data_IF_625856500118
#
_entry.id   IF_625856500118
#
_cell.length_a   1.000
_cell.length_b   1.000
_cell.length_c   1.000
_cell.angle_alpha   90.00
_cell.angle_beta   90.00
_cell.angle_gamma   90.00
#
_symmetry.space_group_name_H-M   'P 1'
#
loop_
_entity.id
_entity.type
_entity.pdbx_description
1 polymer ?
#
# COMPACT_ATOMS: atom_id res chain seq x y z
N UNK A 1 40.10 40.69 8.66
CA UNK A 1 39.19 40.04 8.20
C UNK A 1 39.11 38.10 8.05
N UNK A 2 38.55 37.68 9.46
CA UNK A 2 38.55 36.18 8.91
C UNK A 2 37.89 35.18 8.04
N UNK A 3 38.61 34.51 7.85
CA UNK A 3 38.17 33.62 6.07
C UNK A 3 36.95 33.04 7.27
N UNK A 4 36.20 32.70 5.90
CA UNK A 4 35.20 31.49 6.37
C UNK A 4 35.78 30.34 6.57
N UNK A 5 34.92 29.26 7.20
CA UNK A 5 35.40 27.60 7.57
C UNK A 5 35.44 27.25 5.97
N UNK A 6 34.36 27.76 4.92
CA UNK A 6 34.27 26.93 3.60
C UNK A 6 35.36 27.28 2.71
N UNK A 7 36.24 28.77 3.31
CA UNK A 7 36.71 29.12 2.35
C UNK A 7 38.06 28.73 3.07
N UNK A 8 38.61 28.27 4.27
CA UNK A 8 39.44 27.47 4.55
C UNK A 8 39.71 25.93 4.48
N UNK A 9 38.17 25.42 4.17
CA UNK A 9 38.45 23.97 3.95
C UNK A 9 38.79 23.60 2.33
N UNK A 10 38.63 24.67 1.18
CA UNK A 10 38.43 24.69 0.16
C UNK A 10 40.10 25.21 -0.41
N UNK A 11 40.73 25.93 0.81
CA UNK A 11 42.10 26.64 0.59
C UNK A 11 43.21 25.46 0.63
N UNK A 12 42.55 24.28 2.10
CA UNK A 12 43.12 23.28 2.16
C UNK A 12 43.46 22.03 1.29
N UNK A 13 42.12 21.94 0.49
CA UNK A 13 41.80 20.57 -0.48
C UNK A 13 42.57 21.00 -1.90
N UNK A 14 42.72 22.48 -2.08
CA UNK A 14 43.41 23.04 -3.22
C UNK A 14 44.60 22.82 -3.18
N UNK A 15 45.28 23.14 -1.95
CA UNK A 15 46.51 23.16 -1.86
C UNK A 15 47.23 21.36 -1.17
N UNK A 16 46.49 20.50 -0.86
CA UNK A 16 46.86 19.10 -0.88
C UNK A 16 47.12 18.52 -2.18
N UNK A 17 45.61 18.93 -3.46
CA UNK A 17 45.83 18.93 -4.82
C UNK A 17 46.97 19.10 -5.06
N UNK A 18 47.71 20.17 -5.33
CA UNK A 18 48.43 20.96 -5.97
C UNK A 18 50.30 20.11 -5.41
N UNK A 19 50.14 20.04 -3.92
CA UNK A 19 50.90 18.88 -3.31
C UNK A 19 50.79 17.34 -3.99
N UNK A 20 49.93 16.96 -4.56
CA UNK A 20 49.66 15.47 -4.79
C UNK A 20 50.01 15.96 -6.30
N UNK A 21 49.79 16.30 -6.86
CA UNK A 21 50.29 16.54 -8.14
C UNK A 21 51.59 16.21 -9.15
N UNK A 22 51.67 15.08 -9.35
CA UNK A 22 53.09 14.54 -10.06
C UNK A 22 53.20 15.58 -10.91
N UNK A 23 54.72 15.64 -11.33
CA UNK A 23 55.03 16.44 -12.33
C UNK A 23 55.09 15.84 -13.62
N UNK A 24 53.80 15.56 -14.22
CA UNK A 24 53.90 14.65 -15.54
C UNK A 24 55.04 15.65 -16.83
N UNK A 25 55.74 15.83 -16.52
CA UNK A 25 56.75 15.97 -17.77
C UNK A 25 57.73 14.43 -18.62
N UNK A 26 56.33 13.86 -19.29
CA UNK A 26 56.48 12.73 -20.90
C UNK A 26 55.28 12.72 -21.37
N UNK A 27 55.33 12.73 -22.65
CA UNK A 27 54.28 12.67 -23.76
C UNK A 27 53.69 11.46 -23.43
N UNK A 28 52.11 11.24 -22.89
CA UNK A 28 51.40 10.53 -22.91
C UNK A 28 51.28 10.05 -24.23
N UNK A 29 51.86 9.59 -25.29
CA UNK A 29 51.31 9.00 -26.56
C UNK A 29 50.56 7.35 -26.17
N UNK A 30 49.01 7.83 -26.26
CA UNK A 30 48.22 7.64 -26.68
C UNK A 30 48.17 6.57 -28.35
N UNK A 31 48.69 5.33 -28.42
CA UNK A 31 48.84 4.60 -29.59
C UNK A 31 47.81 4.94 -30.60
N UNK A 32 47.81 5.56 -31.34
CA UNK A 32 46.59 5.25 -32.57
C UNK A 32 45.92 4.08 -33.05
N UNK A 33 44.90 3.84 -32.37
CA UNK A 33 44.01 2.97 -33.09
C UNK A 33 43.49 3.80 -33.71
N UNK A 34 43.73 4.19 -34.50
CA UNK A 34 42.74 4.99 -36.21
C UNK A 34 41.85 4.41 -36.40
N UNK A 35 40.72 3.46 -35.44
CA UNK A 35 39.20 3.84 -35.94
C UNK A 35 38.39 5.17 -36.04
N UNK A 36 37.91 4.83 -37.57
CA UNK A 36 37.18 6.58 -37.82
C UNK A 36 35.90 6.74 -36.04
N UNK A 37 36.84 7.69 -35.66
CA UNK A 37 36.09 7.87 -34.50
C UNK A 37 34.55 8.31 -34.63
N UNK A 38 33.09 7.68 -34.60
CA UNK A 38 32.21 8.25 -34.61
C UNK A 38 32.33 9.46 -34.55
N UNK A 39 31.23 10.54 -35.47
CA UNK A 39 31.25 11.93 -35.00
C UNK A 39 30.67 12.25 -33.57
N UNK A 40 31.19 13.06 -33.03
CA UNK A 40 31.02 13.16 -31.31
C UNK A 40 29.93 13.42 -31.50
N UNK A 41 28.71 13.50 -31.30
CA UNK A 41 27.37 13.45 -31.14
C UNK A 41 27.05 14.68 -29.79
N UNK A 42 28.43 14.87 -28.89
CA UNK A 42 27.89 15.76 -27.83
C UNK A 42 28.94 16.89 -27.78
N UNK A 43 29.56 16.99 -29.17
CA UNK A 43 30.40 18.05 -29.41
C UNK A 43 29.81 19.36 -29.19
N UNK A 44 28.14 19.47 -29.41
CA UNK A 44 27.14 20.89 -29.43
C UNK A 44 27.06 20.94 -27.72
N UNK A 45 27.35 22.37 -27.49
CA UNK A 45 26.90 22.42 -26.11
C UNK A 45 25.49 22.37 -25.95
N UNK A 46 25.02 21.23 -24.80
CA UNK A 46 23.65 21.55 -24.21
C UNK A 46 22.59 22.67 -24.07
N UNK A 47 21.29 22.78 -25.23
CA UNK A 47 20.80 24.35 -24.34
C UNK A 47 20.95 25.13 -23.26
N UNK A 48 21.05 24.62 -22.27
CA UNK A 48 21.14 25.64 -20.99
C UNK A 48 22.36 26.34 -21.11
N UNK A 49 23.41 26.15 -21.85
CA UNK A 49 24.52 26.55 -21.97
C UNK A 49 24.31 27.99 -22.78
N UNK A 50 24.67 29.27 -21.74
CA UNK A 50 25.01 30.46 -22.76
C UNK A 50 25.60 29.98 -24.06
N UNK A 51 25.84 31.15 -24.99
CA UNK A 51 26.58 30.88 -26.29
C UNK A 51 27.88 31.16 -25.77
N UNK A 52 28.34 32.44 -24.79
CA UNK A 52 29.20 32.31 -24.79
C UNK A 52 30.30 31.38 -24.28
N UNK A 53 30.15 30.10 -23.17
CA UNK A 53 30.29 28.49 -22.60
C UNK A 53 30.28 27.86 -24.01
N UNK A 54 29.47 28.11 -25.38
CA UNK A 54 29.62 26.78 -26.08
C UNK A 54 31.09 26.88 -27.00
N UNK A 55 32.21 27.40 -26.86
CA UNK A 55 33.09 27.34 -27.22
C UNK A 55 34.16 26.67 -26.56
N UNK A 56 34.10 27.17 -25.48
CA UNK A 56 34.64 26.05 -24.19
C UNK A 56 34.14 25.12 -24.19
N UNK A 57 32.97 24.57 -24.23
CA UNK A 57 32.06 23.33 -24.34
C UNK A 57 32.83 22.48 -25.22
N UNK A 58 33.06 23.01 -26.59
CA UNK A 58 33.64 22.26 -27.42
C UNK A 58 35.36 21.37 -27.55
N UNK A 59 35.98 22.34 -26.53
CA UNK A 59 37.34 21.84 -25.85
C UNK A 59 37.61 21.29 -25.08
N UNK A 60 35.98 20.75 -24.23
CA UNK A 60 36.64 19.73 -23.42
C UNK A 60 36.47 18.29 -23.50
N UNK A 61 37.21 17.85 -22.78
CA UNK A 61 37.48 16.26 -23.17
C UNK A 61 35.80 15.23 -23.68
N UNK A 62 35.93 14.80 -24.36
CA UNK A 62 34.66 13.71 -24.51
C UNK A 62 33.79 12.64 -24.01
N UNK A 63 34.53 12.71 -23.02
CA UNK A 63 34.01 12.34 -21.33
C UNK A 63 33.10 13.17 -20.86
N UNK A 64 33.47 14.29 -20.41
CA UNK A 64 33.30 15.54 -20.14
C UNK A 64 32.01 15.96 -21.05
N UNK A 65 32.23 16.06 -21.82
CA UNK A 65 30.83 16.20 -22.73
C UNK A 65 29.84 15.20 -22.48
N UNK A 66 30.02 14.37 -22.20
CA UNK A 66 28.97 13.01 -22.33
C UNK A 66 28.23 13.36 -21.12
N UNK A 67 29.07 13.34 -19.98
CA UNK A 67 28.68 13.37 -18.76
C UNK A 67 27.89 14.91 -18.56
N UNK A 68 28.18 15.93 -19.28
CA UNK A 68 27.52 17.33 -18.88
C UNK A 68 26.09 17.26 -19.62
N UNK A 69 26.10 16.31 -20.98
CA UNK A 69 24.76 16.09 -21.64
C UNK A 69 23.60 14.83 -20.68
N UNK A 70 24.86 13.89 -20.08
CA UNK A 70 23.49 13.07 -19.50
C UNK A 70 23.47 13.84 -18.09
N UNK A 71 24.23 14.75 -17.38
CA UNK A 71 23.60 15.38 -16.01
C UNK A 71 22.31 16.45 -16.99
N UNK A 72 22.45 16.88 -17.74
CA UNK A 72 21.55 17.94 -18.31
C UNK A 72 20.08 17.22 -18.73
N UNK A 73 20.21 16.00 -19.35
CA UNK A 73 19.44 14.91 -19.98
C UNK A 73 18.39 14.66 -18.20
N UNK A 74 19.13 14.17 -17.26
CA UNK A 74 18.68 13.77 -16.09
C UNK A 74 18.06 15.31 -15.41
N UNK A 75 18.57 16.19 -15.48
CA UNK A 75 17.77 17.90 -14.76
C UNK A 75 16.58 18.14 -15.70
N UNK A 76 16.47 17.83 -16.99
CA UNK A 76 15.41 18.23 -17.83
C UNK A 76 14.40 17.13 -17.84
N UNK A 77 14.82 16.26 -17.33
CA UNK A 77 13.43 14.71 -16.70
C UNK A 77 12.88 15.04 -15.24
N UNK A 78 13.85 15.84 -14.47
CA UNK A 78 13.27 16.15 -13.62
C UNK A 78 12.63 17.14 -13.05
N UNK A 79 12.77 18.36 -14.27
CA UNK A 79 11.87 19.44 -14.29
C UNK A 79 10.50 18.75 -15.04
N UNK A 80 10.82 18.01 -15.84
CA UNK A 80 9.56 17.36 -16.94
C UNK A 80 8.47 16.40 -15.67
N UNK A 81 8.80 16.16 -14.73
CA UNK A 81 8.10 15.55 -13.77
C UNK A 81 7.89 16.48 -13.08
N UNK A 82 8.52 17.58 -12.74
CA UNK A 82 7.42 19.04 -11.54
C UNK A 82 7.09 19.31 -12.33
N UNK A 83 6.66 20.08 -13.55
CA UNK A 83 6.04 20.56 -14.56
C UNK A 83 4.42 19.33 -14.73
N UNK A 84 4.70 19.01 -14.95
CA UNK A 84 3.80 17.47 -14.71
C UNK A 84 2.58 17.63 -13.67
N UNK A 85 4.01 17.05 -12.43
CA UNK A 85 3.14 17.16 -10.88
C UNK A 85 2.27 18.80 -10.97
N UNK A 86 2.63 19.67 -11.16
CA UNK A 86 2.40 20.98 -11.35
C UNK A 86 0.59 20.87 -11.92
N UNK A 87 1.41 20.62 -13.08
CA UNK A 87 0.28 20.60 -14.01
C UNK A 87 -1.26 19.81 -13.74
N UNK A 88 -0.73 18.21 -13.00
CA UNK A 88 -2.37 17.40 -12.54
C UNK A 88 -2.72 18.01 -11.24
N UNK A 89 -1.73 19.29 -10.32
CA UNK A 89 -2.17 20.22 -9.28
C UNK A 89 -3.12 21.61 -9.78
N UNK A 90 -3.05 21.81 -10.80
CA UNK A 90 -3.77 22.85 -11.35
C UNK A 90 -5.44 22.90 -11.15
N UNK A 91 -6.04 22.19 -11.08
CA UNK A 91 -7.57 22.08 -10.94
C UNK A 91 -7.62 22.20 -9.08
N UNK A 92 -6.65 22.65 -8.01
CA UNK A 92 -6.70 22.95 -6.80
C UNK A 92 -6.74 25.17 -7.20
N UNK A 93 -6.00 25.31 -7.58
CA UNK A 93 -6.26 26.65 -8.20
C UNK A 93 -6.99 26.88 -8.66
N UNK A 94 -7.67 26.28 -9.81
CA UNK A 94 -9.17 26.94 -10.10
C UNK A 94 -10.16 26.66 -9.69
N UNK A 95 -10.32 25.40 -9.04
CA UNK A 95 -11.34 24.89 -7.98
C UNK A 95 -11.07 26.14 -6.44
N UNK A 96 -10.11 26.69 -6.16
CA UNK A 96 -10.08 27.41 -5.41
C UNK A 96 -10.42 29.42 -6.27
N UNK A 97 -10.01 29.36 -7.20
CA UNK A 97 -10.65 30.60 -7.66
C UNK A 97 -12.17 30.71 -7.94
N UNK A 98 -12.35 28.99 -8.42
CA UNK A 98 -13.97 29.53 -8.73
C UNK A 98 -14.75 29.57 -7.32
N UNK A 99 -14.54 28.57 -6.30
CA UNK A 99 -15.71 28.28 -4.94
C UNK A 99 -14.79 29.19 -3.71
N UNK A 100 -13.67 28.84 -3.91
CA UNK A 100 -12.86 29.44 -2.56
C UNK A 100 -12.78 30.97 -2.28
N UNK A 101 -12.40 31.99 -3.64
CA UNK A 101 -12.59 32.97 -3.60
C UNK A 101 -14.14 33.59 -3.72
N UNK A 102 -14.93 32.99 -3.73
CA UNK A 102 -16.21 33.60 -3.69
C UNK A 102 -17.08 33.38 -2.37
N UNK A 103 -16.44 32.68 -1.80
CA UNK A 103 -16.79 32.74 0.24
C UNK A 103 -15.51 33.67 1.14
N UNK A 104 -14.68 34.32 0.12
CA UNK A 104 -14.41 34.83 1.22
C UNK A 104 -12.76 34.57 1.44
N UNK A 105 -12.28 33.23 0.99
CA UNK A 105 -10.82 33.03 1.53
C UNK A 105 -9.79 33.63 0.70
N UNK A 106 -8.43 34.04 1.39
CA UNK A 106 -7.97 34.79 1.24
C UNK A 106 -6.54 34.02 0.42
N UNK A 107 -6.80 32.69 0.59
CA UNK A 107 -5.75 31.59 -0.13
C UNK A 107 -6.15 30.37 0.05
N UNK A 108 -5.53 29.86 -0.81
CA UNK A 108 -5.93 27.98 -1.38
C UNK A 108 -6.46 27.31 0.13
N UNK A 109 -4.71 27.37 0.75
CA UNK A 109 -4.92 27.17 1.60
C UNK A 109 -5.58 26.99 2.85
N UNK A 110 -5.82 28.14 3.14
CA UNK A 110 -6.94 28.38 4.15
C UNK A 110 -8.20 27.74 3.68
N UNK A 111 -8.35 28.01 2.59
CA UNK A 111 -10.03 27.33 2.09
C UNK A 111 -9.38 25.95 1.98
N UNK A 112 -8.35 25.14 1.97
CA UNK A 112 -8.22 24.07 2.26
C UNK A 112 -8.66 23.61 3.51
N UNK A 113 -7.82 24.01 4.14
CA UNK A 113 -7.69 23.65 5.67
C UNK A 113 -8.60 23.71 6.32
N UNK A 114 -9.72 24.46 5.94
CA UNK A 114 -11.07 24.74 6.75
C UNK A 114 -12.27 23.79 5.80
N UNK A 115 -12.31 23.29 4.65
CA UNK A 115 -12.95 22.15 4.23
C UNK A 115 -12.86 20.50 4.84
N UNK A 116 -11.12 20.42 5.06
CA UNK A 116 -10.99 19.28 5.91
C UNK A 116 -11.22 19.40 7.18
N UNK A 117 -11.25 20.55 8.11
CA UNK A 117 -11.67 20.26 9.40
C UNK A 117 -13.26 20.41 9.15
N UNK A 118 -14.33 20.88 8.21
CA UNK A 118 -15.48 20.59 8.19
C UNK A 118 -15.17 19.68 8.28
N UNK A 119 -14.75 18.54 7.13
CA UNK A 119 -14.92 17.03 7.08
C UNK A 119 -14.57 16.31 8.33
N UNK A 120 -13.69 16.51 9.02
CA UNK A 120 -13.16 16.01 10.50
C UNK A 120 -14.01 16.11 11.29
N UNK A 121 -15.12 17.65 11.45
CA UNK A 121 -15.89 17.45 12.00
C UNK A 121 -17.31 17.09 12.02
N UNK A 122 -17.76 16.71 10.49
CA UNK A 122 -18.49 15.71 10.49
C UNK A 122 -18.40 14.25 10.71
N UNK A 123 -17.14 13.86 10.52
CA UNK A 123 -16.41 12.04 10.49
C UNK A 123 -16.81 12.15 12.22
N UNK A 124 -16.26 13.05 12.75
CA UNK A 124 -16.50 12.37 14.62
C UNK A 124 -17.76 13.06 15.09
N UNK A 125 -18.38 13.97 14.70
CA UNK A 125 -20.01 14.19 15.46
C UNK A 125 -20.24 14.92 14.39
N UNK A 126 -21.75 13.91 13.63
CA UNK A 126 -22.24 14.50 12.26
C UNK A 126 -23.34 15.77 13.20
N UNK A 127 -24.19 14.80 13.76
CA UNK A 127 -25.42 15.22 14.74
C UNK A 127 -25.20 16.83 15.36
N UNK A 128 -23.45 17.25 15.75
CA UNK A 128 -23.25 18.02 16.63
C UNK A 128 -22.83 19.25 15.28
N UNK A 129 -21.61 18.90 14.43
CA UNK A 129 -21.78 19.63 13.35
C UNK A 129 -22.51 19.53 12.34
N UNK A 130 -23.88 19.30 12.20
CA UNK A 130 -25.17 20.05 11.90
C UNK A 130 -26.13 20.71 13.04
N UNK A 131 -26.19 20.71 13.77
CA UNK A 131 -26.62 21.22 14.97
C UNK A 131 -25.94 23.06 14.80
N UNK A 132 -24.54 22.83 14.54
CA UNK A 132 -23.76 23.86 14.49
C UNK A 132 -23.86 24.73 13.59
N UNK A 133 -23.78 24.03 12.46
CA UNK A 133 -23.77 24.42 10.79
C UNK A 133 -25.66 25.17 11.17
N UNK A 134 -26.46 24.40 11.67
CA UNK A 134 -27.51 25.11 11.32
C UNK A 134 -27.73 26.24 12.35
N UNK A 135 -27.35 26.55 13.21
CA UNK A 135 -27.45 28.04 14.04
C UNK A 135 -26.32 28.75 13.21
N UNK A 136 -25.69 28.55 12.74
CA UNK A 136 -24.81 29.65 12.05
C UNK A 136 -25.50 29.96 11.20
N UNK A 137 -26.37 29.37 10.36
CA UNK A 137 -27.08 29.67 8.88
C UNK A 137 -28.72 30.39 9.92
N UNK A 138 -29.11 30.51 11.06
CA UNK A 138 -29.57 30.67 11.30
C UNK A 138 -31.26 29.94 11.69
N UNK A 139 -31.35 28.56 11.27
CA UNK A 139 -31.89 27.41 11.24
C UNK A 139 -32.15 26.73 12.72
N UNK A 140 -33.42 27.01 13.01
CA UNK A 140 -34.02 26.14 14.63
C UNK A 140 -33.55 24.96 13.91
N UNK A 141 -32.43 24.07 14.96
CA UNK A 141 -32.28 22.58 14.71
C UNK A 141 -33.48 21.38 14.67
N UNK A 142 -34.74 21.95 14.37
CA UNK A 142 -36.05 20.82 14.92
C UNK A 142 -35.97 19.71 14.24
N UNK A 143 -35.14 19.83 13.01
CA UNK A 143 -34.36 18.49 12.26
C UNK A 143 -34.16 17.39 12.65
N UNK A 144 -33.56 17.67 13.77
CA UNK A 144 -32.31 16.81 13.96
C UNK A 144 -33.32 16.72 15.35
N UNK A 145 -34.31 15.54 15.53
CA UNK A 145 -34.91 15.47 15.91
C UNK A 145 -34.57 15.05 17.71
N UNK A 146 -35.38 15.81 18.58
CA UNK A 146 -34.98 15.86 19.88
C UNK A 146 -34.08 15.12 20.71
N UNK A 147 -33.22 14.85 21.60
CA UNK A 147 -32.17 14.31 21.58
C UNK A 147 -32.95 13.03 22.25
N UNK A 148 -34.21 13.31 23.18
CA UNK A 148 -34.67 11.76 23.46
C UNK A 148 -35.50 10.94 22.60
N UNK A 149 -35.40 11.10 21.44
CA UNK A 149 -35.94 9.95 20.42
C UNK A 149 -34.67 9.00 20.10
N UNK A 150 -33.52 9.68 19.64
CA UNK A 150 -32.30 9.30 19.22
C UNK A 150 -32.06 7.96 20.71
N UNK A 151 -31.91 9.05 21.50
CA UNK A 151 -31.85 7.80 23.29
C UNK A 151 -32.60 6.49 22.96
N UNK A 152 -34.03 6.60 22.47
CA UNK A 152 -34.77 5.85 22.68
C UNK A 152 -34.20 4.54 21.73
N UNK A 153 -34.17 4.85 20.27
CA UNK A 153 -33.67 3.78 19.62
C UNK A 153 -32.46 3.70 19.53
N UNK A 154 -31.07 4.19 20.57
CA UNK A 154 -30.06 3.55 21.09
C UNK A 154 -30.40 2.45 22.02
N UNK A 155 -31.27 3.03 22.59
CA UNK A 155 -31.39 1.89 23.95
C UNK A 155 -31.81 0.80 23.62
N UNK A 156 -33.37 1.11 22.28
CA UNK A 156 -33.68 -0.31 21.74
C UNK A 156 -32.78 -1.13 20.92
N UNK A 157 -31.74 -0.42 20.55
CA UNK A 157 -31.05 -1.25 19.77
C UNK A 157 -29.73 -1.81 20.63
N UNK A 158 -29.50 -1.50 21.62
CA UNK A 158 -28.83 -2.26 22.83
C UNK A 158 -29.44 -3.34 23.82
N UNK A 159 -30.87 -3.07 23.77
CA UNK A 159 -31.26 -3.88 24.42
C UNK A 159 -31.60 -5.69 23.16
N UNK A 160 -31.80 -5.00 22.05
CA UNK A 160 -32.05 -5.65 21.13
C UNK A 160 -30.49 -6.85 20.75
N UNK A 161 -29.59 -6.36 20.75
CA UNK A 161 -27.83 -6.97 20.58
C UNK A 161 -28.03 -7.82 21.90
N UNK A 162 -28.27 -7.34 23.60
CA UNK A 162 -28.14 -8.06 24.52
C UNK A 162 -29.37 -9.56 24.20
N UNK A 163 -29.92 -9.63 23.82
CA UNK A 163 -31.60 -10.34 23.23
C UNK A 163 -30.49 -11.62 22.10
N UNK A 164 -29.88 -10.83 21.26
CA UNK A 164 -29.69 -11.57 20.67
C UNK A 164 -28.03 -12.13 20.93
N UNK A 165 -27.32 -12.05 22.05
CA UNK A 165 -26.37 -12.68 22.49
C UNK A 165 -26.94 -13.53 23.49
N UNK A 166 -27.75 -13.70 23.88
CA UNK A 166 -28.39 -14.54 25.13
C UNK A 166 -28.87 -15.51 24.17
N UNK A 167 -29.73 -15.17 22.81
CA UNK A 167 -29.88 -16.23 21.95
C UNK A 167 -28.78 -17.30 21.46
N UNK A 168 -27.70 -16.25 21.16
CA UNK A 168 -26.78 -16.79 20.44
C UNK A 168 -25.86 -17.93 21.47
N UNK A 169 -25.72 -17.42 22.80
CA UNK A 169 -25.51 -18.49 24.19
C UNK A 169 -26.46 -20.03 24.33
N UNK A 170 -27.69 -19.63 24.19
CA UNK A 170 -28.42 -20.57 24.58
C UNK A 170 -28.45 -21.38 23.10
N UNK A 171 -28.22 -20.91 21.84
CA UNK A 171 -27.91 -21.81 20.69
C UNK A 171 -26.44 -23.31 20.46
N UNK A 172 -25.52 -22.65 21.39
CA UNK A 172 -24.14 -23.25 21.80
C UNK A 172 -24.25 -23.84 22.67
N UNK A 173 -25.05 -23.69 24.13
CA UNK A 173 -25.32 -24.48 25.00
C UNK A 173 -26.41 -26.14 24.49
N UNK A 174 -27.35 -25.71 24.08
CA UNK A 174 -27.99 -26.31 22.82
C UNK A 174 -27.20 -27.31 22.05
N UNK A 175 -26.09 -26.95 21.30
CA UNK A 175 -25.49 -27.83 20.13
C UNK A 175 -24.85 -28.47 21.20
N UNK A 176 -24.03 -28.13 22.19
CA UNK A 176 -23.39 -28.99 22.89
C UNK A 176 -24.27 -29.92 24.08
N UNK A 177 -24.98 -29.34 24.20
CA UNK A 177 -26.35 -30.93 24.83
C UNK A 177 -26.22 -32.17 23.65
N UNK A 178 -26.50 -31.46 22.47
CA UNK A 178 -26.79 -32.62 21.39
C UNK A 178 -25.47 -33.60 21.23
N UNK A 179 -24.37 -32.87 20.92
CA UNK A 179 -23.17 -33.22 21.41
C UNK A 179 -22.68 -33.95 21.99
N UNK A 180 -23.24 -34.17 23.37
CA UNK A 180 -22.73 -34.49 24.40
C UNK A 180 -24.04 -35.76 24.30
N UNK A 181 -25.00 -35.97 23.71
CA UNK A 181 -26.15 -36.94 23.96
C UNK A 181 -25.70 -37.57 22.68
N UNK A 182 -25.06 -37.24 21.48
CA UNK A 182 -24.52 -38.23 20.69
C UNK A 182 -23.73 -38.54 20.78
N UNK A 183 -22.49 -38.19 21.39
CA UNK A 183 -21.59 -38.91 22.18
C UNK A 183 -21.59 -40.22 22.99
N UNK A 184 -22.45 -39.81 24.15
CA UNK A 184 -22.87 -40.92 24.75
C UNK A 184 -23.79 -41.97 24.56
N UNK A 185 -24.31 -41.75 23.34
CA UNK A 185 -25.55 -42.97 22.51
C UNK A 185 -24.08 -43.58 21.86
N UNK A 186 -22.99 -42.96 20.91
CA UNK A 186 -22.05 -43.82 20.30
C UNK A 186 -21.29 -44.78 21.31
N UNK A 187 -20.62 -44.26 22.75
CA UNK A 187 -20.24 -44.70 23.59
C UNK A 187 -21.09 -46.00 24.37
N UNK A 188 -22.12 -45.90 24.50
CA UNK A 188 -23.82 -46.93 24.81
C UNK A 188 -23.45 -47.87 23.35
N UNK A 189 -23.21 -47.76 22.67
CA UNK A 189 -23.52 -48.54 21.59
C UNK A 189 -22.34 -48.92 21.34
N UNK A 190 -21.05 -48.39 21.72
CA UNK A 190 -19.66 -49.35 21.47
C UNK A 190 -19.70 -50.08 23.22
N UNK A 191 -20.03 -49.88 23.63
CA UNK A 191 -20.40 -50.97 25.10
C UNK A 191 -20.87 -51.81 25.14
N UNK A 192 -22.42 -51.81 24.41
CA UNK A 192 -22.85 -52.86 23.57
C UNK A 192 -22.31 -53.91 22.85
N UNK A 193 -22.12 -53.45 21.96
CA UNK A 193 -21.13 -54.11 21.18
C UNK A 193 -19.90 -55.01 21.87
N UNK A 194 -19.01 -54.26 23.18
CA UNK A 194 -17.98 -54.79 23.49
C UNK A 194 -18.62 -55.67 24.56
N UNK A 195 -19.82 -55.77 25.38
CA UNK A 195 -20.23 -56.21 26.16
C UNK A 195 -21.23 -57.53 25.80
N UNK A 196 -21.15 -57.49 24.11
CA UNK A 196 -21.63 -58.59 23.44
C UNK A 196 -20.12 -59.15 22.24
N UNK A 197 -19.63 -59.27 23.46
CA UNK A 197 -17.94 -60.23 22.64
C UNK A 197 -18.27 -61.93 23.64
N UNK A 198 -18.74 -63.09 22.62
CA UNK A 198 -19.33 -64.48 23.03
C UNK A 198 -17.96 -65.19 23.34
N UNK A 199 -17.75 -64.73 24.59
CA UNK A 199 -16.75 -65.59 25.51
C UNK A 199 -17.27 -66.52 25.93
N UNK A 200 -17.40 -67.89 24.48
CA UNK A 200 -17.99 -69.35 24.89
C UNK A 200 -18.53 -69.83 24.12
N UNK A 201 -17.59 -70.08 22.60
CA UNK A 201 -17.92 -71.12 21.39
C UNK A 201 -16.57 -71.01 20.67
N UNK A 202 -16.05 -71.85 20.53
CA UNK A 202 -14.80 -72.62 19.47
C UNK A 202 -15.79 -71.98 17.71
N UNK A 203 -14.49 -71.27 17.13
CA UNK A 203 -14.43 -71.48 15.51
C UNK A 203 -15.85 -71.27 14.70
N UNK A 204 -15.58 -70.60 13.91
CA UNK A 204 -16.20 -70.48 12.60
C UNK A 204 -16.36 -69.20 11.96
N UNK A 205 -15.84 -68.98 10.65
CA UNK A 205 -16.26 -68.32 9.50
C UNK A 205 -17.03 -66.69 9.68
N UNK A 206 -16.48 -65.62 9.64
CA UNK A 206 -16.50 -64.92 8.96
C UNK A 206 -15.37 -63.55 8.51
N UNK A 207 -14.14 -63.73 7.63
CA UNK A 207 -13.61 -62.76 7.18
C UNK A 207 -14.64 -61.90 6.61
N UNK A 208 -15.29 -60.78 7.00
CA UNK A 208 -15.78 -59.46 6.59
C UNK A 208 -14.38 -58.74 6.48
N UNK A 209 -14.12 -59.06 5.15
CA UNK A 209 -12.84 -58.12 4.64
C UNK A 209 -13.77 -57.69 3.61
N UNK A 210 -13.51 -56.21 3.54
CA UNK A 210 -13.51 -55.37 2.97
C UNK A 210 -13.15 -55.36 1.26
N UNK A 211 -13.90 -56.80 0.28
CA UNK A 211 -13.60 -56.68 -0.94
C UNK A 211 -13.79 -55.51 -1.75
N UNK A 212 -12.57 -55.61 -2.34
CA UNK A 212 -12.79 -53.86 -2.85
C UNK A 212 -13.10 -54.56 -4.41
N UNK A 213 -14.11 -53.82 -5.03
CA UNK A 213 -15.07 -53.88 -6.22
C UNK A 213 -13.97 -54.84 -7.00
N UNK A 214 -13.25 -54.86 -7.41
CA UNK A 214 -12.64 -55.46 -8.36
C UNK A 214 -12.30 -56.92 -8.05
N UNK A 215 -12.32 -57.46 -6.67
CA UNK A 215 -11.78 -59.01 -6.58
C UNK A 215 -13.41 -59.24 -6.20
N UNK A 216 -14.78 -58.54 -6.24
CA UNK A 216 -16.07 -59.21 -6.13
C UNK A 216 -16.20 -59.23 -7.87
N UNK A 217 -15.77 -58.71 -8.74
CA UNK A 217 -16.13 -59.23 -10.35
C UNK A 217 -15.09 -59.84 -10.41
N UNK A 218 -13.48 -60.03 -10.22
CA UNK A 218 -13.08 -61.40 -10.88
C UNK A 218 -13.70 -62.76 -10.19
N UNK A 219 -14.83 -62.74 -9.27
CA UNK A 219 -15.08 -63.71 -8.51
C UNK A 219 -16.06 -64.20 -9.26
N UNK A 220 -16.91 -62.82 -9.63
CA UNK A 220 -18.21 -63.09 -10.82
C UNK A 220 -17.90 -63.65 -12.06
N UNK A 221 -16.71 -63.08 -13.12
CA UNK A 221 -15.84 -63.95 -14.22
C UNK A 221 -15.67 -65.42 -14.20
N UNK A 222 -15.33 -65.66 -12.90
CA UNK A 222 -14.93 -66.80 -13.04
C UNK A 222 -16.18 -68.34 -12.60
N UNK A 223 -16.91 -67.69 -11.91
CA UNK A 223 -18.49 -68.25 -11.89
C UNK A 223 -19.45 -68.32 -13.53
N UNK A 224 -18.78 -67.34 -14.77
CA UNK A 224 -19.49 -67.44 -16.05
C UNK A 224 -18.45 -68.01 -16.91
N UNK A 225 -17.40 -68.74 -16.51
CA UNK A 225 -16.58 -69.13 -17.49
C UNK A 225 -16.66 -70.93 -17.43
N UNK A 226 -17.78 -71.31 -16.43
CA UNK A 226 -17.97 -72.93 -15.90
C UNK A 226 -18.96 -72.73 -16.61
#
# INVERSE_FOLDING_TARGET
MQKSETRRFLEEQFDKYERSRPEQTAPFVSELTEEEAPADEFLQAPASFGKEWGEMFMTLPPEMRRYLHYREHEIAKAFARLEEELREKRFLDEEFSSKGCRHGFKSARDWIEKLIFAEEMLEASPRDTLCYLAKAYGLEPDFIGKPGKADACERKIGLLCEELQRLRERFDERERYYAAAAAAARAAKKAKAAGFSPRGRAAAADDEQELTTRQILERKFAELED
#
